data_IF_960583701110
#
_entry.id   IF_960583701110
#
_cell.length_a   1.000
_cell.length_b   1.000
_cell.length_c   1.000
_cell.angle_alpha   90.00
_cell.angle_beta   90.00
_cell.angle_gamma   90.00
#
_symmetry.space_group_name_H-M   'P 1'
#
loop_
_entity.id
_entity.type
_entity.pdbx_description
1 polymer ?
#
# COMPACT_ATOMS: atom_id res chain seq x y z
N UNK A 1 -18.52 47.25 -7.47
CA UNK A 1 -18.39 45.48 -8.40
C UNK A 1 -16.76 44.95 -8.49
N UNK A 2 -16.99 44.49 -7.03
CA UNK A 2 -15.50 43.41 -6.67
C UNK A 2 -15.67 42.74 -7.15
N UNK A 3 -14.52 42.69 -7.92
CA UNK A 3 -14.45 41.12 -8.88
C UNK A 3 -13.66 40.20 -7.50
N UNK A 4 -13.87 39.56 -7.05
CA UNK A 4 -13.61 37.80 -6.36
C UNK A 4 -11.78 37.90 -7.55
N UNK A 5 -10.99 38.05 -5.94
CA UNK A 5 -9.40 37.52 -6.38
C UNK A 5 -9.69 36.42 -7.19
N UNK A 6 -8.46 36.22 -8.25
CA UNK A 6 -8.74 35.32 -9.22
C UNK A 6 -7.96 33.66 -8.68
N UNK A 7 -7.01 34.05 -7.20
CA UNK A 7 -6.66 33.37 -6.06
C UNK A 7 -7.60 32.26 -6.11
N UNK A 8 -8.69 33.17 -5.42
CA UNK A 8 -9.96 32.42 -4.82
C UNK A 8 -10.70 31.32 -5.65
N UNK A 9 -10.65 31.58 -7.13
CA UNK A 9 -11.56 31.21 -8.34
C UNK A 9 -10.60 29.73 -8.33
N UNK A 10 -9.69 29.78 -8.46
CA UNK A 10 -8.69 28.37 -8.77
C UNK A 10 -9.18 27.45 -7.82
N UNK A 11 -9.07 27.94 -6.62
CA UNK A 11 -9.60 26.83 -5.63
C UNK A 11 -11.21 26.30 -5.46
N UNK A 12 -12.33 26.90 -5.78
CA UNK A 12 -13.25 26.98 -6.74
C UNK A 12 -13.74 26.07 -7.45
N UNK A 13 -12.98 26.26 -8.82
CA UNK A 13 -12.54 25.53 -10.20
C UNK A 13 -11.96 24.10 -9.56
N UNK A 14 -12.43 23.19 -8.89
CA UNK A 14 -12.45 21.97 -8.89
C UNK A 14 -13.29 21.39 -9.71
N UNK A 15 -13.25 21.36 -11.20
CA UNK A 15 -14.00 21.86 -11.83
C UNK A 15 -14.58 20.09 -11.82
N UNK A 16 -16.16 20.35 -11.80
CA UNK A 16 -17.37 19.61 -11.45
C UNK A 16 -16.77 18.06 -12.50
N UNK A 17 -16.36 16.83 -11.72
CA UNK A 17 -15.68 15.65 -12.44
C UNK A 17 -14.74 15.58 -12.53
N UNK A 18 -13.45 16.22 -11.88
CA UNK A 18 -12.07 15.53 -11.38
C UNK A 18 -12.22 14.87 -10.09
N UNK A 19 -12.02 13.16 -10.40
CA UNK A 19 -11.78 12.53 -9.14
C UNK A 19 -10.58 13.02 -8.92
N UNK A 20 -11.02 12.86 -7.47
CA UNK A 20 -10.03 13.34 -6.42
C UNK A 20 -8.93 12.36 -6.46
N UNK A 21 -7.88 12.88 -5.38
CA UNK A 21 -6.64 11.62 -5.46
C UNK A 21 -7.13 10.23 -5.32
N UNK A 22 -6.31 9.17 -5.78
CA UNK A 22 -6.60 8.00 -6.11
C UNK A 22 -6.37 7.15 -4.49
N UNK A 23 -7.15 6.96 -3.03
CA UNK A 23 -7.15 6.65 -2.19
C UNK A 23 -6.61 5.41 -2.04
N UNK A 24 -6.65 4.37 -2.64
CA UNK A 24 -5.87 3.59 -2.52
C UNK A 24 -4.73 3.27 -3.70
N UNK A 25 -3.47 1.93 -3.15
CA UNK A 25 -2.94 1.98 -3.84
C UNK A 25 -3.20 0.98 -5.47
N UNK A 26 -2.68 1.41 -6.41
CA UNK A 26 -3.68 0.95 -7.92
C UNK A 26 -3.24 -0.39 -7.63
N UNK A 27 -3.82 -0.80 -8.17
CA UNK A 27 -3.28 -2.76 -8.95
C UNK A 27 -1.92 -2.47 -9.73
N UNK A 28 -0.84 -3.12 -9.39
CA UNK A 28 0.46 -3.32 -10.28
C UNK A 28 0.13 -4.29 -10.90
N UNK A 29 0.05 -3.93 -12.32
CA UNK A 29 0.16 -4.72 -13.70
C UNK A 29 1.75 -5.59 -13.76
N UNK A 30 1.72 -6.72 -13.10
CA UNK A 30 2.89 -7.92 -13.17
C UNK A 30 3.12 -8.53 -14.01
N UNK A 31 3.83 -9.00 -15.30
CA UNK A 31 3.56 -9.92 -15.96
C UNK A 31 4.58 -10.93 -15.53
N UNK A 32 3.72 -12.22 -14.95
CA UNK A 32 4.14 -13.38 -14.18
C UNK A 32 3.72 -14.25 -15.30
N UNK A 33 4.65 -15.46 -14.96
CA UNK A 33 4.07 -16.61 -15.89
C UNK A 33 3.62 -17.76 -14.94
N UNK A 34 2.44 -18.23 -15.40
CA UNK A 34 1.47 -18.98 -14.01
C UNK A 34 1.17 -20.32 -15.28
N UNK A 35 0.98 -21.64 -14.64
CA UNK A 35 0.55 -23.00 -15.28
C UNK A 35 -0.91 -22.80 -16.46
N UNK A 36 -0.54 -23.14 -17.26
CA UNK A 36 -1.61 -23.32 -18.64
C UNK A 36 -2.84 -23.96 -17.77
N UNK A 37 -2.66 -25.15 -17.30
CA UNK A 37 -3.93 -25.71 -16.38
C UNK A 37 -4.14 -24.95 -15.67
N UNK A 38 -4.09 -24.29 -14.12
CA UNK A 38 -4.21 -23.34 -13.39
C UNK A 38 -5.03 -22.19 -14.05
N UNK A 39 -4.28 -21.66 -15.53
CA UNK A 39 -4.82 -20.51 -15.92
C UNK A 39 -6.17 -20.62 -16.75
N UNK A 40 -6.29 -22.00 -16.82
CA UNK A 40 -7.88 -22.84 -17.33
C UNK A 40 -8.83 -23.33 -16.03
N UNK A 41 -8.47 -23.39 -15.01
CA UNK A 41 -9.18 -23.50 -14.21
C UNK A 41 -9.62 -22.07 -13.51
N UNK A 42 -8.96 -21.42 -13.80
CA UNK A 42 -9.43 -20.16 -13.34
C UNK A 42 -10.58 -19.43 -14.29
N UNK A 43 -10.49 -19.48 -15.48
CA UNK A 43 -11.29 -18.65 -17.01
C UNK A 43 -12.47 -19.58 -16.88
N UNK A 44 -12.21 -20.96 -16.40
CA UNK A 44 -13.68 -21.62 -16.29
C UNK A 44 -14.82 -21.35 -15.35
N UNK A 45 -13.94 -20.57 -14.30
CA UNK A 45 -14.87 -19.46 -13.18
C UNK A 45 -15.63 -18.56 -13.82
N UNK A 46 -15.28 -18.49 -15.25
CA UNK A 46 -16.30 -17.19 -15.83
C UNK A 46 -15.82 -15.79 -15.77
N UNK A 47 -16.78 -14.56 -16.04
CA UNK A 47 -16.16 -13.41 -15.22
C UNK A 47 -15.97 -13.13 -14.14
N UNK A 48 -14.81 -12.34 -14.05
CA UNK A 48 -14.03 -11.74 -12.86
C UNK A 48 -13.12 -12.37 -12.28
N UNK A 49 -12.86 -13.81 -13.62
CA UNK A 49 -11.39 -15.03 -12.99
C UNK A 49 -10.27 -14.31 -12.38
N UNK A 50 -9.50 -13.05 -13.22
CA UNK A 50 -8.82 -12.45 -13.14
C UNK A 50 -8.80 -12.00 -11.55
N UNK A 51 -10.15 -11.30 -10.61
CA UNK A 51 -9.92 -10.93 -9.51
C UNK A 51 -10.25 -11.79 -8.28
N UNK A 52 -11.00 -12.91 -8.52
CA UNK A 52 -10.60 -14.48 -7.91
C UNK A 52 -9.35 -15.04 -7.78
N UNK A 53 -8.35 -14.70 -8.88
CA UNK A 53 -6.90 -15.22 -8.89
C UNK A 53 -6.23 -14.20 -7.72
N UNK A 54 -6.56 -13.22 -7.71
CA UNK A 54 -5.74 -11.42 -7.21
C UNK A 54 -6.25 -11.96 -5.66
N UNK A 55 -7.25 -12.13 -5.14
CA UNK A 55 -7.74 -12.60 -3.75
C UNK A 55 -6.97 -14.00 -3.70
N UNK A 56 -7.07 -14.91 -3.92
CA UNK A 56 -5.90 -16.20 -4.16
C UNK A 56 -4.50 -15.87 -3.75
N UNK A 57 -3.98 -14.89 -4.25
CA UNK A 57 -2.63 -14.09 -4.24
C UNK A 57 -2.44 -13.94 -2.70
N UNK A 58 -3.58 -12.62 -2.55
CA UNK A 58 -3.44 -12.18 -1.29
C UNK A 58 -4.02 -13.04 -0.13
N UNK A 59 -4.52 -14.15 0.09
CA UNK A 59 -5.14 -14.77 0.91
C UNK A 59 -3.66 -15.87 1.30
N UNK A 60 -3.06 -16.10 0.43
CA UNK A 60 -1.67 -17.40 0.41
C UNK A 60 -0.70 -15.94 0.91
N UNK A 61 -0.71 -14.76 0.64
CA UNK A 61 0.09 -13.84 1.40
C UNK A 61 -0.15 -13.64 2.58
N UNK A 62 -1.36 -13.19 3.37
CA UNK A 62 -1.65 -13.40 4.57
C UNK A 62 -1.28 -14.88 5.16
N UNK A 63 -1.71 -15.83 4.56
CA UNK A 63 -1.53 -17.39 5.59
C UNK A 63 -0.07 -17.60 5.97
N UNK A 64 1.05 -16.86 4.84
CA UNK A 64 2.45 -17.56 5.06
C UNK A 64 3.36 -16.24 5.87
N UNK A 65 2.12 -14.91 6.35
CA UNK A 65 2.94 -13.94 6.83
C UNK A 65 3.45 -13.05 5.59
N UNK A 66 3.34 -13.03 4.56
CA UNK A 66 4.42 -12.53 3.73
C UNK A 66 4.12 -10.94 3.45
N UNK A 67 3.23 -10.05 4.48
CA UNK A 67 2.90 -9.13 4.21
C UNK A 67 3.87 -8.17 5.20
N UNK A 68 3.84 -7.28 4.41
CA UNK A 68 5.25 -5.90 4.57
C UNK A 68 4.59 -5.52 5.52
N UNK A 69 4.08 -4.97 6.34
CA UNK A 69 3.54 -4.29 7.35
C UNK A 69 4.18 -5.03 8.78
N UNK A 70 4.86 -6.04 8.71
CA UNK A 70 5.66 -6.54 9.86
C UNK A 70 6.94 -6.31 9.48
N UNK A 71 7.55 -5.43 8.57
CA UNK A 71 8.84 -4.91 8.69
C UNK A 71 9.55 -3.47 9.04
N UNK A 72 8.41 -2.47 9.56
CA UNK A 72 8.91 -1.42 9.95
C UNK A 72 8.93 -1.14 11.57
N UNK A 73 8.15 -2.10 12.44
CA UNK A 73 7.78 -1.38 13.54
C UNK A 73 8.74 -2.15 14.09
N UNK A 74 9.42 -3.69 14.04
CA UNK A 74 10.65 -4.11 14.31
C UNK A 74 11.91 -4.31 14.28
N UNK A 75 11.98 -3.27 13.20
CA UNK A 75 13.67 -2.63 13.02
C UNK A 75 14.13 -1.12 13.76
N UNK A 76 13.11 -1.01 14.93
CA UNK A 76 13.46 0.72 15.88
C UNK A 76 13.66 0.31 17.02
N UNK A 77 13.53 -1.04 17.53
CA UNK A 77 13.18 -1.41 18.92
C UNK A 77 14.90 -2.00 19.52
N UNK A 78 16.24 -1.93 18.12
CA UNK A 78 17.58 -2.62 19.10
C UNK A 78 18.31 -1.16 18.68
N UNK A 79 17.91 -0.54 19.21
CA UNK A 79 18.90 1.12 19.21
C UNK A 79 18.54 2.03 20.24
N UNK A 80 18.25 1.23 21.31
CA UNK A 80 18.25 2.53 23.00
C UNK A 80 18.42 1.57 23.83
N UNK A 81 19.60 1.09 24.34
CA UNK A 81 19.86 0.47 25.56
C UNK A 81 21.66 0.43 25.47
N UNK A 82 22.14 1.21 25.24
CA UNK A 82 23.77 1.07 25.35
C UNK A 82 24.49 2.56 25.51
N UNK A 83 23.97 2.82 26.43
CA UNK A 83 24.66 4.28 27.69
C UNK A 83 23.78 4.88 28.39
N UNK A 84 23.21 4.67 30.20
CA UNK A 84 25.17 4.65 30.59
C UNK A 84 25.29 3.90 31.65
N UNK A 85 26.23 3.18 32.15
CA UNK A 85 27.21 3.89 33.48
C UNK A 85 28.61 3.57 33.07
N UNK A 86 29.63 4.16 32.46
CA UNK A 86 30.94 5.03 33.14
C UNK A 86 30.78 5.64 33.39
N UNK A 87 31.36 5.99 34.59
CA UNK A 87 31.67 6.48 35.79
C UNK A 87 31.40 7.85 36.44
N UNK A 88 31.07 7.24 37.72
CA UNK A 88 30.99 8.79 38.97
C UNK A 88 30.87 7.75 40.01
N UNK A 89 31.86 7.93 41.12
CA UNK A 89 33.03 8.66 41.65
C UNK A 89 33.86 7.59 42.69
N UNK A 90 35.15 6.92 42.78
CA UNK A 90 35.97 7.50 42.82
C UNK A 90 35.45 8.36 44.74
N UNK A 91 35.72 7.99 45.48
CA UNK A 91 35.97 8.12 46.65
C UNK A 91 35.72 6.95 48.11
#
# INVERSE_FOLDING_TARGET
MEVLPKETVDAVRRYRGQRGPQKRPTKELISLRVDRDVVAAYRATGPGWQKRAGEALRAYARKTGLSTERSSTRRGAVATARRQDRRTASR
#
